data_IF_619974630879
#
_entry.id   IF_619974630879
#
_cell.length_a   1.000
_cell.length_b   1.000
_cell.length_c   1.000
_cell.angle_alpha   90.00
_cell.angle_beta   90.00
_cell.angle_gamma   90.00
#
_symmetry.space_group_name_H-M   'P 1'
#
loop_
_entity.id
_entity.type
_entity.pdbx_description
1 polymer ?
#
# COMPACT_ATOMS: atom_id res chain seq x y z
N UNK A 1 26.70 12.82 -27.17
CA UNK A 1 25.08 12.06 -27.24
C UNK A 1 25.77 11.18 -25.88
N UNK A 2 25.03 11.95 -24.84
CA UNK A 2 25.63 11.01 -23.54
C UNK A 2 24.10 10.49 -22.70
N UNK A 3 23.76 9.13 -22.96
CA UNK A 3 22.52 9.06 -22.00
C UNK A 3 23.52 8.71 -20.48
N UNK A 4 22.76 9.83 -19.76
CA UNK A 4 22.52 10.02 -18.16
C UNK A 4 21.45 8.64 -17.71
N UNK A 5 22.33 7.19 -17.32
CA UNK A 5 21.42 6.35 -16.80
C UNK A 5 20.75 7.21 -15.77
N UNK A 6 19.43 6.46 -15.41
CA UNK A 6 18.68 7.62 -14.50
C UNK A 6 18.82 6.45 -13.36
N UNK A 7 19.87 6.69 -12.63
CA UNK A 7 20.00 6.03 -11.32
C UNK A 7 18.78 6.56 -9.93
N UNK A 8 18.46 7.51 -10.46
CA UNK A 8 17.73 8.35 -9.33
C UNK A 8 15.99 7.06 -9.57
N UNK A 9 15.27 7.38 -10.74
CA UNK A 9 14.57 6.58 -10.96
C UNK A 9 14.67 5.38 -10.63
N UNK A 10 15.39 4.79 -10.65
CA UNK A 10 15.97 3.39 -10.66
C UNK A 10 15.68 2.66 -9.14
N UNK A 11 16.31 3.66 -8.39
CA UNK A 11 16.58 3.78 -6.74
C UNK A 11 15.27 4.15 -6.26
N UNK A 12 14.04 5.29 -6.87
CA UNK A 12 12.83 5.76 -6.40
C UNK A 12 12.29 4.15 -6.68
N UNK A 13 12.75 3.42 -7.67
CA UNK A 13 11.84 2.61 -7.90
C UNK A 13 11.90 1.33 -6.91
N UNK A 14 12.61 0.85 -6.44
CA UNK A 14 13.68 0.02 -5.19
C UNK A 14 12.84 0.69 -3.82
N UNK A 15 12.70 1.64 -3.56
CA UNK A 15 12.33 2.63 -2.70
C UNK A 15 11.02 2.50 -2.35
N UNK A 16 10.57 2.30 -3.47
CA UNK A 16 9.12 2.44 -3.43
C UNK A 16 8.27 0.71 -3.21
N UNK A 17 9.16 -0.15 -3.94
CA UNK A 17 8.87 -1.48 -4.20
C UNK A 17 9.00 -1.87 -2.51
N UNK A 18 10.49 -1.15 -1.87
CA UNK A 18 10.25 -2.17 -0.15
C UNK A 18 9.24 -1.44 0.52
N UNK A 19 9.18 -0.05 -0.06
CA UNK A 19 7.63 0.38 0.68
C UNK A 19 6.65 -0.33 0.65
N UNK A 20 5.89 -0.37 -0.09
CA UNK A 20 4.95 -1.21 -1.01
C UNK A 20 4.93 -2.93 -0.33
N UNK A 21 5.97 -3.25 -0.18
CA UNK A 21 6.17 -4.59 0.03
C UNK A 21 5.65 -4.63 1.89
N UNK A 22 5.88 -3.29 2.51
CA UNK A 22 5.92 -3.54 4.23
C UNK A 22 4.34 -2.92 4.27
N UNK A 23 3.71 -2.31 3.62
CA UNK A 23 2.79 -1.89 3.85
C UNK A 23 1.55 -2.86 3.40
N UNK A 24 1.90 -3.78 2.28
CA UNK A 24 0.96 -4.77 1.95
C UNK A 24 0.74 -5.70 3.06
N UNK A 25 1.98 -5.88 3.52
CA UNK A 25 2.01 -7.21 4.83
C UNK A 25 1.45 -6.58 5.65
N UNK A 26 1.46 -5.63 5.83
CA UNK A 26 0.63 -4.85 7.12
C UNK A 26 -0.91 -4.77 6.91
N UNK A 27 -1.00 -4.30 5.59
CA UNK A 27 -2.74 -4.47 5.04
C UNK A 27 -3.25 -5.69 5.37
N UNK A 28 -2.69 -6.86 4.66
CA UNK A 28 -2.61 -8.02 4.74
C UNK A 28 -3.03 -8.73 5.79
N UNK A 29 -2.18 -8.15 7.12
CA UNK A 29 -2.41 -8.79 8.60
C UNK A 29 -3.39 -8.10 9.28
N UNK A 30 -3.75 -6.89 8.40
CA UNK A 30 -5.28 -6.47 9.02
C UNK A 30 -6.36 -6.40 8.79
N UNK A 31 -6.32 -7.32 7.20
CA UNK A 31 -7.68 -7.44 6.78
C UNK A 31 -8.30 -8.39 6.03
N UNK A 32 -6.95 -9.09 6.07
CA UNK A 32 -7.06 -10.84 5.67
C UNK A 32 -6.95 -11.03 4.32
N UNK A 33 -7.42 -10.04 3.34
CA UNK A 33 -7.43 -10.03 2.29
C UNK A 33 -5.98 -9.15 1.36
N UNK A 34 -5.83 -9.80 -0.20
CA UNK A 34 -4.43 -9.21 -0.73
C UNK A 34 -5.10 -8.05 -1.32
N UNK A 35 -4.28 -6.98 -1.48
CA UNK A 35 -4.56 -5.44 -1.60
C UNK A 35 -3.80 -5.08 -3.17
N UNK A 36 -4.16 -4.34 -4.08
CA UNK A 36 -3.75 -3.78 -5.38
C UNK A 36 -3.50 -2.55 -5.40
N UNK A 37 -1.82 -2.43 -5.60
CA UNK A 37 -1.55 -0.67 -5.17
C UNK A 37 -2.16 -0.64 -6.80
N UNK A 38 -2.00 1.17 -7.02
CA UNK A 38 -1.99 2.39 -7.58
C UNK A 38 -1.07 3.41 -7.57
N UNK A 39 -0.80 4.34 -8.83
CA UNK A 39 -0.28 5.32 -8.41
C UNK A 39 -1.66 6.25 -8.34
N UNK A 40 -1.78 7.51 -7.43
CA UNK A 40 -2.44 8.08 -7.29
C UNK A 40 -2.95 9.23 -8.33
N UNK A 41 -1.36 9.66 -8.81
CA UNK A 41 -1.66 10.46 -9.61
C UNK A 41 -2.15 10.36 -11.00
N UNK A 42 -1.63 9.16 -11.61
CA UNK A 42 -1.67 8.13 -12.81
C UNK A 42 -3.12 7.57 -13.05
N UNK A 43 -3.51 7.34 -11.65
CA UNK A 43 -4.63 6.04 -11.64
C UNK A 43 -4.14 4.67 -11.96
N UNK A 44 -3.02 4.57 -12.39
CA UNK A 44 -2.52 3.48 -13.26
C UNK A 44 -2.31 2.29 -11.97
N UNK A 45 -2.32 1.05 -12.48
CA UNK A 45 -1.68 0.45 -11.40
C UNK A 45 -0.50 -0.24 -11.77
N UNK A 46 0.00 -0.45 -10.47
CA UNK A 46 1.48 -0.83 -10.10
C UNK A 46 1.42 -2.21 -10.12
N UNK A 47 2.25 -3.15 -11.00
CA UNK A 47 3.03 -4.36 -11.48
C UNK A 47 4.02 -4.68 -10.22
N UNK A 48 3.12 -5.34 -9.65
CA UNK A 48 4.65 -6.17 -8.41
C UNK A 48 4.63 -7.72 -9.35
N UNK A 49 6.72 -7.22 -10.24
CA UNK A 49 7.41 -8.67 -9.98
C UNK A 49 7.72 -9.16 -9.07
N UNK A 50 6.74 -9.80 -8.06
CA UNK A 50 6.74 -10.64 -6.96
C UNK A 50 6.17 -11.94 -7.14
N UNK A 51 6.68 -13.05 -6.52
CA UNK A 51 6.08 -14.83 -6.63
C UNK A 51 4.62 -14.38 -5.42
N UNK A 52 3.98 -14.23 -6.09
CA UNK A 52 2.75 -14.13 -4.73
C UNK A 52 1.96 -13.66 -4.75
N UNK A 53 0.58 -14.25 -5.96
CA UNK A 53 -0.63 -14.06 -5.70
C UNK A 53 -0.85 -13.24 -6.72
N UNK A 54 -1.60 -14.03 -7.97
CA UNK A 54 -2.27 -13.38 -8.72
C UNK A 54 -3.58 -12.81 -8.37
N UNK A 55 -3.71 -11.23 -7.95
CA UNK A 55 -4.93 -11.05 -7.55
C UNK A 55 -6.05 -11.39 -8.35
N UNK A 56 -6.85 -12.27 -7.63
CA UNK A 56 -8.25 -12.77 -8.16
C UNK A 56 -9.10 -12.39 -9.05
N UNK A 57 -9.12 -12.65 -10.40
CA UNK A 57 -10.41 -12.02 -10.72
C UNK A 57 -11.02 -10.42 -10.76
N UNK A 58 -10.48 -9.79 -10.13
CA UNK A 58 -11.10 -8.29 -9.96
C UNK A 58 -10.75 -7.38 -10.60
N UNK A 59 -11.61 -6.58 -11.96
CA UNK A 59 -11.70 -5.83 -12.76
C UNK A 59 -10.71 -4.95 -12.03
N UNK A 60 -9.62 -4.56 -13.10
CA UNK A 60 -8.95 -2.95 -12.31
C UNK A 60 -10.14 -1.79 -12.39
N UNK A 61 -9.39 -1.40 -11.10
CA UNK A 61 -10.13 0.21 -10.83
C UNK A 61 -9.93 0.74 -12.31
N UNK A 62 -11.18 2.01 -12.22
CA UNK A 62 -10.66 2.84 -13.30
C UNK A 62 -9.98 4.36 -12.84
N UNK A 63 -9.03 4.63 -13.69
CA UNK A 63 -8.02 5.39 -13.51
C UNK A 63 -8.03 6.61 -13.01
N UNK A 64 -9.52 7.11 -13.22
CA UNK A 64 -10.36 8.41 -12.69
C UNK A 64 -10.84 8.65 -11.31
N UNK A 65 -11.47 6.97 -10.78
CA UNK A 65 -11.74 6.90 -9.44
C UNK A 65 -10.58 6.71 -8.56
N UNK A 66 -9.72 5.86 -8.92
CA UNK A 66 -8.09 6.01 -7.96
C UNK A 66 -7.91 7.87 -7.87
N UNK A 67 -7.47 8.42 -8.91
CA UNK A 67 -6.99 9.69 -8.94
C UNK A 67 -8.29 10.66 -7.93
N UNK A 68 -9.20 10.36 -7.86
CA UNK A 68 -10.36 10.87 -7.08
C UNK A 68 -10.20 10.34 -5.77
N UNK A 69 -9.79 9.01 -4.88
CA UNK A 69 -9.61 8.56 -3.79
C UNK A 69 -8.67 8.94 -3.40
N UNK A 70 -7.15 9.14 -4.26
CA UNK A 70 -6.03 9.72 -3.87
C UNK A 70 -6.35 11.33 -3.80
N UNK A 71 -6.85 11.79 -4.49
CA UNK A 71 -7.46 13.69 -4.11
C UNK A 71 -7.47 13.72 -2.76
N UNK A 72 -8.95 12.64 -2.68
CA UNK A 72 -9.65 12.97 -1.29
C UNK A 72 -9.01 12.84 -0.24
N UNK A 73 -8.15 11.71 -0.09
CA UNK A 73 -7.00 11.65 1.42
C UNK A 73 -7.43 11.17 2.16
N UNK A 74 -8.57 10.50 1.96
CA UNK A 74 -9.71 9.59 3.13
C UNK A 74 -9.74 8.18 2.84
N UNK A 75 -9.95 7.05 3.48
CA UNK A 75 -10.76 5.68 2.51
C UNK A 75 -11.89 6.11 2.37
N UNK A 76 -11.77 4.80 1.78
CA UNK A 76 -13.80 5.00 0.97
C UNK A 76 -13.88 3.03 1.29
N UNK A 77 -14.79 2.92 1.48
CA UNK A 77 -15.75 1.61 1.71
C UNK A 77 -17.14 1.64 1.16
N UNK A 78 -17.30 0.68 0.01
CA UNK A 78 -18.27 0.94 -0.68
C UNK A 78 -18.69 -0.91 -0.82
N UNK A 79 -19.80 -0.89 -1.34
CA UNK A 79 -20.10 -2.60 -1.63
C UNK A 79 -19.70 -2.70 -2.55
N UNK A 80 -19.12 -4.02 -3.43
CA UNK A 80 -18.60 -4.34 -4.18
C UNK A 80 -19.52 -5.65 -4.75
N UNK A 81 -20.29 -6.62 -4.45
CA UNK A 81 -20.81 -7.60 -4.63
C UNK A 81 -22.25 -8.07 -3.15
N UNK A 82 -23.00 -8.94 -3.51
CA UNK A 82 -24.24 -9.52 -2.89
C UNK A 82 -22.93 -9.95 -1.40
N UNK A 83 -21.96 -10.43 -0.95
CA UNK A 83 -21.49 -10.31 0.29
C UNK A 83 -20.01 -9.91 0.30
N UNK A 84 -19.22 -8.85 -0.70
CA UNK A 84 -18.12 -8.16 -0.37
C UNK A 84 -18.27 -6.51 -0.04
N UNK A 85 -17.44 -6.41 0.68
CA UNK A 85 -17.08 -4.70 0.27
C UNK A 85 -15.57 -3.87 0.06
N UNK A 86 -15.92 -3.18 -1.00
CA UNK A 86 -14.72 -2.67 -1.41
C UNK A 86 -14.36 -2.09 -0.77
N UNK A 87 -12.72 -1.50 -0.22
CA UNK A 87 -11.74 -1.15 0.76
C UNK A 87 -10.84 -0.11 -0.38
N UNK A 88 -10.98 0.92 -0.24
CA UNK A 88 -9.72 1.68 -0.95
C UNK A 88 -9.32 2.79 0.30
N UNK A 89 -7.84 2.50 0.24
CA UNK A 89 -6.95 3.47 1.29
C UNK A 89 -5.52 4.12 0.19
N UNK A 90 -5.75 5.50 0.59
CA UNK A 90 -5.12 6.74 -0.04
C UNK A 90 -3.50 6.19 1.16
N UNK A 91 -2.89 6.00 0.39
CA UNK A 91 -1.44 5.90 1.56
C UNK A 91 -0.92 7.61 1.20
N UNK A 92 -0.17 8.15 1.90
CA UNK A 92 0.73 9.29 2.13
C UNK A 92 2.22 8.42 1.64
N UNK A 93 2.82 8.86 0.74
CA UNK A 93 3.97 8.50 0.65
C UNK A 93 5.12 9.77 0.72
N UNK A 94 5.40 10.21 1.78
CA UNK A 94 6.68 11.67 1.95
C UNK A 94 6.55 12.45 0.64
N UNK A 95 7.56 12.95 -0.08
CA UNK A 95 7.90 13.71 -1.05
C UNK A 95 7.68 13.03 -2.55
N UNK A 96 7.18 11.06 -2.26
CA UNK A 96 6.70 10.94 -3.47
C UNK A 96 5.17 10.28 -4.12
N UNK A 97 4.77 10.13 -4.98
CA UNK A 97 3.28 10.07 -5.80
C UNK A 97 2.74 9.24 -4.82
N UNK A 98 1.32 10.22 -4.62
CA UNK A 98 -0.07 9.44 -3.62
C UNK A 98 -0.03 8.24 -4.35
N UNK A 99 0.05 7.19 -3.44
CA UNK A 99 -0.44 5.63 -3.28
C UNK A 99 -1.50 5.59 -2.94
N UNK A 100 -2.54 4.64 -3.55
CA UNK A 100 -3.70 3.84 -3.45
C UNK A 100 -3.55 2.94 -3.78
N UNK A 101 -4.13 2.05 -2.59
CA UNK A 101 -4.64 0.37 -2.01
C UNK A 101 -5.89 0.14 -2.10
N UNK A 102 -6.21 -0.65 -2.72
CA UNK A 102 -7.70 -1.46 -2.92
C UNK A 102 -7.57 -2.77 -2.39
N UNK A 103 -8.25 -3.08 -1.88
CA UNK A 103 -8.99 -4.41 -1.47
C UNK A 103 -10.26 -4.91 -1.04
N UNK A 104 -10.98 -5.92 -1.20
CA UNK A 104 -11.72 -6.32 -1.00
C UNK A 104 -11.81 -7.44 -0.18
N UNK A 105 -12.65 -7.44 1.17
CA UNK A 105 -13.17 -7.91 2.33
C UNK A 105 -14.87 -8.82 2.01
N UNK A 106 -14.94 -10.14 2.79
CA UNK A 106 -15.47 -10.56 2.20
C UNK A 106 -16.90 -9.40 3.27
N UNK A 107 -17.98 -9.27 3.48
CA UNK A 107 -19.39 -8.86 4.20
C UNK A 107 -19.61 -10.09 5.20
N UNK A 108 -19.55 -9.03 6.23
CA UNK A 108 -19.96 -10.28 7.39
C UNK A 108 -21.47 -9.91 7.97
N UNK A 109 -22.35 -8.71 7.41
CA UNK A 109 -23.53 -8.78 8.09
C UNK A 109 -24.18 -9.25 6.24
N UNK A 110 -25.31 -9.70 6.29
CA UNK A 110 -26.63 -10.51 5.29
C UNK A 110 -26.77 -9.00 4.69
N UNK A 111 -27.00 -9.17 3.36
CA UNK A 111 -27.66 -7.83 2.94
C UNK A 111 -29.06 -7.32 3.62
N UNK A 112 -29.19 -5.89 3.66
CA UNK A 112 -30.16 -5.63 4.69
C UNK A 112 -30.13 -4.74 5.74
N UNK A 113 -31.06 -4.31 6.72
CA UNK A 113 -30.75 -3.20 7.83
C UNK A 113 -29.40 -3.58 8.24
N UNK A 114 -28.23 -4.56 8.13
CA UNK A 114 -27.27 -4.83 8.95
C UNK A 114 -25.90 -4.32 7.86
N UNK A 115 -25.90 -4.04 6.81
CA UNK A 115 -25.12 -3.76 5.67
C UNK A 115 -24.70 -2.01 6.11
N UNK A 116 -25.98 -1.58 6.26
CA UNK A 116 -25.22 -0.05 6.93
C UNK A 116 -24.23 0.07 8.01
N UNK A 117 -24.16 -0.40 9.24
CA UNK A 117 -23.78 -0.87 10.58
C UNK A 117 -22.61 -1.20 10.18
N UNK A 118 -22.13 -2.61 8.98
CA UNK A 118 -21.23 -2.86 8.80
C UNK A 118 -20.33 -2.35 8.17
N UNK A 119 -21.01 -1.17 7.03
CA UNK A 119 -19.77 -0.56 6.29
C UNK A 119 -19.23 0.87 7.04
N UNK A 120 -20.52 0.82 8.10
CA UNK A 120 -19.79 2.56 8.98
C UNK A 120 -18.90 1.78 9.95
N UNK A 121 -18.84 0.50 10.64
CA UNK A 121 -18.06 -0.36 11.36
C UNK A 121 -16.94 -0.20 9.98
N UNK A 122 -16.37 -1.05 9.22
CA UNK A 122 -15.28 -0.85 8.31
C UNK A 122 -14.83 0.29 7.91
N UNK A 123 -15.71 1.51 7.94
CA UNK A 123 -15.19 2.48 7.32
C UNK A 123 -14.32 2.86 8.84
N UNK A 124 -14.61 2.91 9.86
CA UNK A 124 -13.76 3.47 11.36
C UNK A 124 -12.89 2.52 10.61
N UNK A 125 -12.41 1.14 11.00
CA UNK A 125 -12.29 0.26 11.11
C UNK A 125 -10.62 0.76 9.56
N UNK A 126 -11.15 1.47 8.75
CA UNK A 126 -10.21 1.55 7.47
C UNK A 126 -9.13 2.62 7.73
N UNK A 127 -10.34 4.00 8.30
CA UNK A 127 -9.51 4.77 9.10
C UNK A 127 -8.15 5.03 9.90
N UNK A 128 -8.73 4.14 11.42
CA UNK A 128 -7.99 3.49 12.15
C UNK A 128 -6.89 2.73 11.65
N UNK A 129 -6.69 2.06 10.55
CA UNK A 129 -5.92 1.44 9.72
C UNK A 129 -4.51 2.64 9.61
N UNK A 130 -5.79 3.14 8.42
CA UNK A 130 -4.65 3.82 7.70
C UNK A 130 -3.98 5.45 8.38
N UNK A 131 -4.56 5.79 10.01
CA UNK A 131 -3.09 6.53 10.61
C UNK A 131 -2.42 5.87 11.09
N UNK A 132 -2.10 4.63 11.20
CA UNK A 132 -1.13 3.82 12.30
C UNK A 132 -0.01 2.57 11.01
N UNK A 133 -0.88 2.96 9.69
CA UNK A 133 0.08 2.42 8.43
C UNK A 133 1.47 2.96 8.79
N UNK A 134 2.79 2.73 8.54
CA UNK A 134 3.73 2.96 8.08
C UNK A 134 3.86 4.04 6.91
N UNK A 135 4.66 5.47 6.75
CA UNK A 135 4.48 5.86 5.55
C UNK A 135 5.32 4.87 4.28
N UNK A 136 4.62 5.12 2.98
CA UNK A 136 4.77 4.04 2.23
C UNK A 136 6.70 4.56 1.89
N UNK A 137 7.47 3.70 1.88
CA UNK A 137 9.30 4.81 1.72
C UNK A 137 9.84 5.08 3.38
N UNK A 138 9.10 4.79 4.34
CA UNK A 138 9.87 4.66 5.06
C UNK A 138 10.61 3.07 4.72
N UNK A 139 11.95 3.44 4.28
CA UNK A 139 12.75 2.29 4.92
C UNK A 139 13.05 1.89 6.00
N UNK A 140 12.93 1.00 6.49
CA UNK A 140 12.93 0.14 7.71
C UNK A 140 14.41 0.23 8.47
N UNK A 141 14.57 0.52 9.33
CA UNK A 141 16.11 0.76 10.00
C UNK A 141 17.15 0.04 9.46
N UNK A 142 18.00 1.03 8.99
CA UNK A 142 19.03 0.45 7.91
C UNK A 142 20.00 -0.48 9.42
N UNK A 143 19.71 -1.93 9.33
CA UNK A 143 20.60 -2.22 10.68
C UNK A 143 22.04 -1.70 10.37
N UNK A 144 22.78 -0.74 11.03
CA UNK A 144 24.28 -0.60 10.83
C UNK A 144 24.72 -2.07 10.86
N UNK A 145 25.22 -2.02 10.01
CA UNK A 145 26.41 -3.36 9.63
C UNK A 145 27.10 -3.39 10.62
N UNK A 146 27.76 -4.36 10.86
CA UNK A 146 28.69 -4.75 11.89
C UNK A 146 29.86 -3.71 11.77
N UNK A 147 30.27 -3.17 12.70
CA UNK A 147 30.99 -1.83 12.87
C UNK A 147 32.38 -2.69 12.79
N UNK A 148 33.34 -2.56 11.72
CA UNK A 148 34.87 -3.14 11.33
C UNK A 148 35.69 -2.64 13.21
N UNK A 149 35.92 -3.23 13.80
CA UNK A 149 36.32 -3.38 15.17
C UNK A 149 38.12 -3.38 14.17
N UNK A 150 38.53 -2.24 14.58
CA UNK A 150 39.56 -2.02 13.67
C UNK A 150 41.07 -2.88 14.83
N UNK A 151 41.71 -3.11 14.42
CA UNK A 151 42.82 -3.66 15.11
C UNK A 151 42.68 -2.93 16.01
N UNK A 152 43.09 -3.05 17.11
CA UNK A 152 44.53 -2.38 18.28
C UNK A 152 45.60 -2.93 17.83
N UNK A 153 46.82 -2.06 17.22
CA UNK A 153 48.19 -2.27 17.30
C UNK A 153 48.32 -1.52 18.75
N UNK A 154 48.93 -3.17 19.61
CA UNK A 154 49.51 -2.36 20.68
C UNK A 154 51.43 -2.62 20.43
N UNK A 155 51.83 -1.18 21.28
CA UNK A 155 53.09 -1.10 21.26
C UNK A 155 53.46 -1.90 22.44
N UNK A 156 55.32 -2.71 21.99
CA UNK A 156 55.84 -3.50 22.92
C UNK A 156 56.47 -2.64 23.88
#
# INVERSE_FOLDING_TARGET
MTAFIDVDASSRRRMQAGGIESVSAALRREFDTPFRFYDGSSGEPIRREGPGGRPASIRPEPARAIRAIAAGGRPRVDPSGPARSRIALPLRHGDGPPLVAVGHIAALARPGRQARAELARLWKWADAVQLRLPPAGAAGPRHPGPRAIAPVTRPR
#
